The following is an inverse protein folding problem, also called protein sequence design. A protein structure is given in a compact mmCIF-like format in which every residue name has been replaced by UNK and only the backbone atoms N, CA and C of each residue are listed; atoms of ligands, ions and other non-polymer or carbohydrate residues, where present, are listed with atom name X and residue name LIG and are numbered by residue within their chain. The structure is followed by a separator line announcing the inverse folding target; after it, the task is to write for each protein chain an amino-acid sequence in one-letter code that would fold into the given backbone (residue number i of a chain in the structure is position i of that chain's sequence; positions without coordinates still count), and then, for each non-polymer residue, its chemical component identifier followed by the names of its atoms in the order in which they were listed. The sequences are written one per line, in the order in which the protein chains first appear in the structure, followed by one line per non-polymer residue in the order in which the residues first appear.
data_IF_390409799133
#
_entry.id   IF_390409799133
#
_cell.length_a   1.000
_cell.length_b   1.000
_cell.length_c   1.000
_cell.angle_alpha   90.00
_cell.angle_beta   90.00
_cell.angle_gamma   90.00
#
_symmetry.space_group_name_H-M   'P 1'
#
loop_
_entity.id
_entity.type
_entity.pdbx_description
1 polymer ?
#
# COMPACT_ATOMS: atom_id res chain seq x y z
N UNK A 1 12.91 -20.17 -1.86
CA UNK A 1 11.99 -19.28 -1.39
C UNK A 1 11.87 -19.26 -0.47
N UNK A 2 12.07 -18.02 1.08
CA UNK A 2 11.95 -17.76 2.41
C UNK A 2 10.94 -17.63 2.93
N UNK A 3 10.25 -18.60 3.30
CA UNK A 3 8.79 -18.13 3.70
C UNK A 3 8.64 -17.24 4.99
N UNK A 4 9.96 -16.97 5.69
CA UNK A 4 9.39 -16.31 6.77
C UNK A 4 10.05 -14.38 6.69
N UNK A 5 10.32 -14.46 5.58
CA UNK A 5 9.98 -12.81 5.20
C UNK A 5 9.12 -11.59 4.75
N UNK A 6 7.91 -13.13 4.59
CA UNK A 6 6.65 -12.62 4.59
C UNK A 6 5.69 -12.77 6.07
N UNK A 7 6.20 -13.66 6.94
CA UNK A 7 5.68 -13.45 8.11
C UNK A 7 6.17 -12.55 9.08
N UNK A 8 7.14 -11.68 8.50
CA UNK A 8 7.89 -10.47 9.42
C UNK A 8 6.76 -9.50 8.67
N UNK A 9 6.68 -9.49 7.41
CA UNK A 9 5.47 -8.14 7.27
C UNK A 9 4.61 -8.28 7.58
N UNK A 10 3.41 -9.26 7.94
CA UNK A 10 2.48 -9.46 8.70
C UNK A 10 2.58 -8.99 10.08
N UNK A 11 3.54 -9.60 11.14
CA UNK A 11 3.68 -8.99 12.29
C UNK A 11 4.23 -7.20 13.04
N UNK A 12 4.05 -6.70 11.88
CA UNK A 12 4.13 -5.36 11.96
C UNK A 12 2.51 -4.56 11.19
N UNK A 13 2.09 -5.19 10.44
CA UNK A 13 0.99 -4.23 10.16
C UNK A 13 -0.40 -4.59 10.83
N UNK A 14 -0.98 -3.89 11.55
CA UNK A 14 -2.09 -3.87 12.12
C UNK A 14 -3.26 -4.39 10.87
N UNK A 15 -3.20 -5.11 9.92
CA UNK A 15 -4.02 -5.56 9.17
C UNK A 15 -5.33 -5.57 9.17
N UNK A 16 -5.92 -4.88 8.85
CA UNK A 16 -7.54 -5.25 8.92
C UNK A 16 -7.99 -6.53 8.16
N UNK A 17 -8.27 -7.45 9.17
CA UNK A 17 -8.84 -8.93 8.51
C UNK A 17 -9.06 -9.17 7.45
N UNK A 18 -9.66 -8.15 6.64
CA UNK A 18 -10.03 -8.37 4.86
C UNK A 18 -8.74 -8.07 3.93
N UNK A 19 -7.83 -7.30 4.48
CA UNK A 19 -7.09 -6.72 3.16
C UNK A 19 -5.86 -7.88 2.76
N UNK A 20 -6.40 -7.49 1.52
CA UNK A 20 -5.52 -8.75 0.82
C UNK A 20 -3.26 -7.93 0.72
N UNK A 21 -2.38 -9.20 0.71
CA UNK A 21 -1.22 -8.26 0.53
C UNK A 21 -1.13 -7.38 -0.83
N UNK A 22 -1.56 -7.55 -1.62
CA UNK A 22 -1.40 -6.86 -2.66
C UNK A 22 -2.09 -4.99 -2.26
N UNK A 23 -2.93 -5.42 -1.73
CA UNK A 23 -3.91 -4.13 -1.10
C UNK A 23 -3.25 -3.18 -0.12
N UNK A 24 -2.51 -3.98 0.92
CA UNK A 24 -1.14 -3.77 1.87
C UNK A 24 -0.17 -2.99 0.84
N UNK A 25 0.19 -3.61 -0.32
CA UNK A 25 1.66 -3.00 -0.94
C UNK A 25 1.05 -1.73 -1.70
N UNK A 26 -0.06 -1.81 -2.05
CA UNK A 26 -0.15 -0.46 -2.43
C UNK A 26 -0.59 0.53 -1.36
N UNK A 27 -1.07 0.74 -0.53
CA UNK A 27 -1.48 1.43 0.63
C UNK A 27 -0.19 2.23 1.05
N UNK A 28 0.68 0.83 1.48
CA UNK A 28 2.48 0.52 2.08
C UNK A 28 2.80 2.14 0.91
N UNK A 29 2.94 1.60 -0.29
CA UNK A 29 3.16 2.48 -1.59
C UNK A 29 2.36 3.72 -1.29
N UNK A 30 1.48 4.03 -1.06
CA UNK A 30 0.86 5.28 -1.12
C UNK A 30 0.74 6.02 -0.07
N UNK A 31 1.53 5.43 1.30
CA UNK A 31 2.12 6.34 2.46
C UNK A 31 3.07 6.69 2.22
N UNK A 32 4.47 5.60 1.77
CA UNK A 32 5.32 6.48 1.62
C UNK A 32 5.70 7.40 0.34
N UNK A 33 4.73 7.00 -0.88
CA UNK A 33 4.79 7.53 -1.82
C UNK A 33 3.08 8.38 -1.39
N UNK A 34 3.62 9.19 0.10
CA UNK A 34 2.80 10.29 0.40
C UNK A 34 3.13 11.16 -0.77
N UNK A 35 3.23 11.36 -1.77
CA UNK A 35 3.51 11.92 -3.20
C UNK A 35 3.29 13.80 -2.16
N UNK A 36 4.43 13.89 -2.63
CA UNK A 36 4.70 15.12 -2.34
C UNK A 36 3.72 16.68 -2.45
N UNK A 37 2.54 16.94 -2.19
CA UNK A 37 2.12 18.35 -2.45
C UNK A 37 0.80 17.59 -3.26
N UNK A 38 0.68 16.59 -4.23
CA UNK A 38 -0.37 16.07 -5.03
C UNK A 38 -1.41 14.87 -4.89
N UNK A 39 -2.52 15.38 -4.19
CA UNK A 39 -3.96 14.11 -4.34
C UNK A 39 -4.29 13.41 -5.39
N UNK A 40 -3.70 12.78 -6.40
CA UNK A 40 -3.82 12.62 -7.43
C UNK A 40 -3.30 11.59 -7.82
N UNK A 41 -3.48 9.86 -7.33
CA UNK A 41 -2.79 9.08 -7.49
C UNK A 41 -2.80 8.33 -9.54
N UNK A 42 -1.84 8.70 -10.10
CA UNK A 42 -1.16 7.86 -10.92
C UNK A 42 -1.21 6.23 -10.95
N UNK A 43 -2.08 5.89 -11.53
CA UNK A 43 -2.36 4.16 -11.38
C UNK A 43 -1.64 3.72 -12.23
N UNK A 44 -1.20 4.13 -13.39
CA UNK A 44 0.50 3.27 -14.29
C UNK A 44 1.65 3.42 -13.64
N UNK A 45 2.06 4.52 -12.88
CA UNK A 45 3.07 4.62 -12.47
C UNK A 45 3.01 3.55 -10.75
N UNK A 46 1.70 3.98 -10.30
CA UNK A 46 1.74 2.80 -9.06
C UNK A 46 1.39 1.03 -9.41
N UNK A 47 1.02 0.91 -10.72
CA UNK A 47 1.35 -0.24 -11.31
C UNK A 47 2.18 -0.64 -11.36
N UNK A 48 3.15 -0.06 -12.34
CA UNK A 48 4.45 -0.25 -12.54
C UNK A 48 5.47 -0.62 -11.24
N UNK A 49 5.34 0.30 -10.36
CA UNK A 49 6.17 0.14 -9.12
C UNK A 49 5.59 -1.13 -8.37
N UNK A 50 4.43 -1.03 -8.34
CA UNK A 50 4.09 -2.63 -7.69
C UNK A 50 4.43 -3.89 -8.16
N UNK A 51 4.17 -4.17 -9.38
CA UNK A 51 4.86 -5.32 -10.66
C UNK A 51 6.24 -5.03 -10.35
N UNK A 52 7.32 -4.09 -10.25
CA UNK A 52 8.28 -4.44 -9.77
C UNK A 52 8.73 -4.39 -8.57
N UNK A 53 8.53 -3.68 -7.58
CA UNK A 53 8.86 -4.01 -5.98
C UNK A 53 8.60 -5.48 -5.55
N UNK A 54 7.17 -5.76 -5.78
CA UNK A 54 6.45 -7.19 -5.15
C UNK A 54 6.78 -7.84 -6.34
N UNK A 55 7.13 -8.02 -7.18
CA UNK A 55 6.70 -8.93 -8.05
C UNK A 55 5.05 -9.38 -8.14
N UNK A 56 4.21 -8.77 -8.24
CA UNK A 56 2.64 -8.82 -8.23
C UNK A 56 2.69 -8.68 -9.88
N UNK A 57 1.13 -9.55 -10.70
CA UNK A 57 0.87 -9.95 -11.88
C UNK A 57 0.02 -8.61 -11.67
N UNK A 58 -0.30 -8.28 -12.90
CA UNK A 58 -1.03 -7.25 -12.93
C UNK A 58 -2.56 -7.60 -12.67
N UNK A 59 -2.79 -8.46 -12.42
CA UNK A 59 -3.95 -9.42 -12.53
C UNK A 59 -4.34 -9.33 -10.94
N UNK A 60 -3.37 -9.44 -10.27
CA UNK A 60 -3.17 -9.19 -8.61
C UNK A 60 -3.48 -7.22 -8.80
N UNK A 61 -2.88 -6.74 -8.95
CA UNK A 61 -2.87 -5.35 -8.87
C UNK A 61 -4.23 -5.15 -8.97
N UNK A 62 -4.71 -4.84 -10.18
CA UNK A 62 -5.92 -4.60 -10.82
C UNK A 62 -7.58 -5.26 -9.44
N UNK A 63 -7.02 -6.67 -9.11
CA UNK A 63 -7.59 -7.13 -8.14
C UNK A 63 -7.41 -6.03 -6.76
N UNK A 64 -6.43 -5.50 -6.70
CA UNK A 64 -6.00 -5.15 -5.09
C UNK A 64 -6.38 -3.58 -5.18
N UNK A 65 -6.18 -3.01 -6.36
CA UNK A 65 -6.85 -1.39 -6.47
C UNK A 65 -8.59 -1.54 -6.74
N UNK A 66 -8.93 -2.47 -7.19
CA UNK A 66 -10.64 -2.48 -6.89
C UNK A 66 -11.05 -2.69 -5.83
N UNK A 67 -10.44 -3.51 -4.85
CA UNK A 67 -10.78 -3.97 -3.59
C UNK A 67 -10.70 -2.88 -2.84
N UNK A 68 -9.26 -1.83 -2.75
CA UNK A 68 -9.59 -0.54 -1.93
C UNK A 68 -10.74 0.53 -2.55
N UNK A 69 -11.25 0.76 -3.43
CA UNK A 69 -12.11 0.78 -3.94
C UNK A 69 -13.44 0.83 -3.57
N UNK A 70 -13.49 -0.44 -3.64
CA UNK A 70 -14.66 -1.20 -3.16
C UNK A 70 -14.56 -0.70 -1.30
N UNK A 71 -13.88 -0.90 -0.93
CA UNK A 71 -13.83 -0.43 0.34
C UNK A 71 -13.33 1.20 0.83
N UNK A 72 -13.80 1.91 -0.06
CA UNK A 72 -13.84 3.38 -0.58
C UNK A 72 -12.28 3.67 0.20
N UNK A 73 -11.07 3.06 0.59
CA UNK A 73 -10.20 3.71 0.70
C UNK A 73 -9.66 4.51 -0.08
N UNK A 74 -10.17 4.43 -1.80
CA UNK A 74 -9.73 5.22 -2.58
C UNK A 74 -11.06 5.94 -3.49
N UNK A 75 -11.35 6.66 -4.04
CA UNK A 75 -12.07 7.30 -4.77
C UNK A 75 -11.86 8.10 -5.86
N UNK A 76 -12.34 8.26 -6.67
CA UNK A 76 -12.40 8.88 -8.33
C UNK A 76 -12.40 10.51 -8.15
N UNK A 77 -11.53 10.96 -8.76
CA UNK A 77 -11.38 12.62 -9.05
C UNK A 77 -11.59 12.79 -10.06
N UNK A 78 -12.64 12.58 -10.82
CA UNK A 78 -12.41 13.12 -12.78
C UNK A 78 -12.38 12.01 -13.63
N UNK A 79 -12.29 11.96 -14.30
CA UNK A 79 -12.04 11.07 -15.31
C UNK A 79 -10.53 10.52 -15.53
N UNK A 80 -10.46 9.26 -15.20
CA UNK A 80 -9.42 8.39 -15.11
C UNK A 80 -8.59 8.40 -13.39
N UNK A 81 -9.05 9.46 -12.82
CA UNK A 81 -8.59 10.39 -11.33
C UNK A 81 -8.15 9.29 -10.40
N UNK A 82 -7.73 8.98 -9.66
CA UNK A 82 -8.37 8.77 -8.09
C UNK A 82 -6.75 9.24 -7.17
N UNK A 83 -8.07 9.18 -6.04
CA UNK A 83 -7.52 10.17 -4.60
C UNK A 83 -7.45 9.36 -3.92
N UNK A 84 -7.11 9.09 -2.81
CA UNK A 84 -7.12 8.69 -1.31
C UNK A 84 -8.85 9.29 -0.75
N UNK A 85 -9.60 9.09 -0.46
CA UNK A 85 -10.51 9.42 0.36
C UNK A 85 -10.51 9.70 1.55
N UNK A 86 -11.28 10.63 2.75
CA UNK A 86 -10.74 10.68 3.41
C UNK A 86 -10.62 9.91 4.72
N UNK A 87 -11.85 8.61 4.41
CA UNK A 87 -11.76 7.54 5.10
C UNK A 87 -10.04 6.97 5.07
N UNK A 88 -9.64 7.07 4.04
CA UNK A 88 -8.55 6.10 3.48
C UNK A 88 -7.11 7.03 3.84
N UNK A 89 -7.46 8.36 4.14
CA UNK A 89 -6.01 9.46 4.85
C UNK A 89 -5.83 9.21 6.22
N UNK A 90 -7.36 9.29 6.44
CA UNK A 90 -7.77 8.62 8.03
C UNK A 90 -6.82 7.24 8.51
N UNK A 91 -7.54 6.47 7.55
CA UNK A 91 -6.66 4.97 7.70
C UNK A 91 -5.11 4.74 7.80
N UNK A 92 -4.69 5.61 6.51
CA UNK A 92 -3.21 5.23 6.69
C UNK A 92 -2.51 6.83 7.85
N UNK A 93 -3.19 7.92 7.96
CA UNK A 93 -2.68 8.55 9.36
C UNK A 93 -2.84 7.91 10.54
N UNK A 94 -4.06 7.04 10.63
CA UNK A 94 -4.05 6.16 11.85
C UNK A 94 -2.97 5.06 12.39
N UNK A 95 -1.79 4.91 11.72
CA UNK A 95 -0.87 4.51 12.06
C UNK A 95 -1.02 2.95 11.76
N UNK A 96 -1.87 2.41 11.23
CA UNK A 96 -1.75 0.97 10.53
C UNK A 96 -0.63 0.45 9.95
N UNK A 97 0.27 1.43 9.07
CA UNK A 97 1.58 1.27 8.36
C UNK A 97 2.50 1.85 9.18
N UNK A 98 3.02 1.68 10.10
CA UNK A 98 3.69 2.62 10.54
C UNK A 98 5.18 1.61 11.05
N UNK A 99 5.51 0.36 10.49
CA UNK A 99 7.05 -0.23 11.04
C UNK A 99 7.70 -0.87 9.74
N UNK A 100 8.22 -0.43 8.65
CA UNK A 100 9.13 -0.90 8.01
C UNK A 100 10.37 0.45 7.84
N UNK A 101 10.81 1.31 8.51
CA UNK A 101 11.85 1.82 8.97
C UNK A 101 12.12 1.80 10.58
N UNK A 102 12.25 0.67 11.10
CA UNK A 102 13.14 0.53 12.77
C UNK A 102 13.35 -0.99 12.53
N UNK A 103 14.53 -0.99 12.08
CA UNK A 103 14.97 -2.57 12.09
C UNK A 103 16.23 -2.99 11.25
N UNK A 104 17.21 -2.17 11.20
CA UNK A 104 18.62 -2.31 10.84
C UNK A 104 18.75 -2.11 12.39
N UNK A 105 19.71 -3.76 12.42
CA UNK A 105 20.69 -3.52 13.87
C UNK A 105 21.95 -2.44 13.46
N UNK A 106 21.85 -1.54 14.41
CA UNK A 106 22.85 -0.85 14.67
C UNK A 106 23.84 -1.66 15.32
N UNK A 107 24.83 -3.09 14.99
CA UNK A 107 25.48 -3.19 15.77
C UNK A 107 26.82 -3.64 15.36
N UNK A 108 27.26 -2.97 14.08
CA UNK A 108 28.59 -2.49 14.33
C UNK A 108 29.12 -2.40 15.69
N UNK A 109 29.61 -3.66 15.99
CA UNK A 109 31.43 -3.48 16.48
C UNK A 109 31.49 -4.66 16.61
#
# INVERSE_FOLDING_TARGET
MNPDALTHLQNGLNIDPGLTLVEVSILSLLQTDALLTDPVIDIVLLQERIIRCDNFTLGEFCRGFMGLLARRLLEPHGEFRFVLSDYGRTYLSGGVVQNISRGLPEEVL
#
